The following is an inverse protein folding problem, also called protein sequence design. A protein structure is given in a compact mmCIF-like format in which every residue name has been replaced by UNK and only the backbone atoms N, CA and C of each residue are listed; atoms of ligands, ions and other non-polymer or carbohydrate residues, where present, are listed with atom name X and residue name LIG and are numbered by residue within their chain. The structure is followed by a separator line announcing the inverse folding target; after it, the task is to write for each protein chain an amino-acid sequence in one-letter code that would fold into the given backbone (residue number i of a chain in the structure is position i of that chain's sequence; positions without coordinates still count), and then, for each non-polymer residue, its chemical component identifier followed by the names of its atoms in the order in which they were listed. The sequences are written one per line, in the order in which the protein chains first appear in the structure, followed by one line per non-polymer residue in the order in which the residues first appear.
data_IF_664288935119
#
_entry.id   IF_664288935119
#
_cell.length_a   1.000
_cell.length_b   1.000
_cell.length_c   1.000
_cell.angle_alpha   90.00
_cell.angle_beta   90.00
_cell.angle_gamma   90.00
#
_symmetry.space_group_name_H-M   'P 1'
#
loop_
_entity.id
_entity.type
_entity.pdbx_description
1 polymer ?
#
# COMPACT_ATOMS: atom_id res chain seq x y z
N UNK A 1 -42.39 -30.51 35.17
CA UNK A 1 -42.48 -29.31 34.20
C UNK A 1 -42.35 -28.33 34.70
N UNK A 2 -40.90 -27.68 33.43
CA UNK A 2 -40.94 -26.62 33.38
C UNK A 2 -39.42 -26.40 32.35
N UNK A 3 -39.70 -26.51 31.08
CA UNK A 3 -38.72 -26.20 29.89
C UNK A 3 -37.78 -24.96 29.65
N UNK A 4 -37.02 -25.31 30.27
CA UNK A 4 -35.70 -24.28 30.12
C UNK A 4 -35.38 -23.28 28.68
N UNK A 5 -35.94 -22.69 27.99
CA UNK A 5 -35.92 -21.78 26.45
C UNK A 5 -34.24 -22.21 26.45
N UNK A 6 -33.58 -22.50 25.36
CA UNK A 6 -32.11 -22.19 24.48
C UNK A 6 -32.70 -20.64 24.25
N UNK A 7 -31.62 -19.87 25.17
CA UNK A 7 -31.72 -18.42 24.73
C UNK A 7 -30.45 -18.30 23.64
N UNK A 8 -30.83 -17.44 22.40
CA UNK A 8 -29.58 -17.56 20.96
C UNK A 8 -28.47 -17.02 21.87
N UNK A 9 -27.68 -17.12 21.31
CA UNK A 9 -26.49 -16.21 20.95
C UNK A 9 -26.06 -15.24 20.45
N UNK A 10 -26.87 -15.10 19.67
CA UNK A 10 -26.99 -14.07 18.44
C UNK A 10 -26.92 -12.38 18.67
N UNK A 11 -27.56 -12.19 20.01
CA UNK A 11 -27.72 -10.35 19.90
C UNK A 11 -26.43 -9.37 20.51
N UNK A 12 -25.10 -9.57 20.01
CA UNK A 12 -23.97 -9.12 20.43
C UNK A 12 -22.99 -8.30 19.25
N UNK A 13 -23.33 -8.56 17.99
CA UNK A 13 -22.24 -8.21 16.89
C UNK A 13 -23.24 -6.56 16.39
N UNK A 14 -22.91 -5.52 16.62
CA UNK A 14 -23.35 -4.39 15.94
C UNK A 14 -22.33 -4.40 15.04
N UNK A 15 -23.36 -4.08 13.81
CA UNK A 15 -22.44 -4.43 12.26
C UNK A 15 -23.10 -2.95 11.96
N UNK A 16 -21.64 -1.97 12.29
CA UNK A 16 -21.25 -0.57 11.79
C UNK A 16 -21.02 -1.02 10.32
N UNK A 17 -21.98 -0.37 9.65
CA UNK A 17 -21.31 0.03 8.30
C UNK A 17 -21.77 -0.73 6.93
N UNK A 18 -23.43 -0.82 6.59
CA UNK A 18 -23.07 -1.87 5.33
C UNK A 18 -23.02 -0.84 3.87
N UNK A 19 -21.78 -1.35 2.94
CA UNK A 19 -21.23 0.32 2.08
C UNK A 19 -22.19 -0.50 0.85
N UNK A 20 -23.51 0.46 -0.07
CA UNK A 20 -23.67 -0.13 -0.95
C UNK A 20 -22.57 0.91 -2.31
N UNK A 21 -22.05 -0.01 -2.52
CA UNK A 21 -20.68 0.60 -3.76
C UNK A 21 -21.76 0.88 -5.15
N UNK A 22 -21.94 1.99 -4.65
CA UNK A 22 -22.84 2.92 -6.27
C UNK A 22 -21.26 3.15 -6.93
N UNK A 23 -21.24 2.21 -8.42
CA UNK A 23 -20.55 2.63 -9.36
C UNK A 23 -20.49 4.19 -9.78
N UNK A 24 -19.76 5.48 -9.53
CA UNK A 24 -19.84 5.97 -9.96
C UNK A 24 -18.54 6.07 -11.40
N UNK A 25 -19.28 6.22 -12.30
CA UNK A 25 -18.48 6.04 -13.78
C UNK A 25 -17.28 7.16 -13.65
N UNK A 26 -16.20 7.08 -13.28
CA UNK A 26 -15.16 8.00 -13.26
C UNK A 26 -14.23 7.55 -14.51
N UNK A 27 -13.76 8.99 -15.63
CA UNK A 27 -13.99 9.37 -17.21
C UNK A 27 -12.32 9.14 -16.75
N UNK A 28 -12.04 7.82 -17.12
CA UNK A 28 -10.51 7.64 -17.45
C UNK A 28 -10.80 7.85 -18.64
N UNK A 29 -9.57 8.48 -19.52
CA UNK A 29 -9.05 8.71 -20.85
C UNK A 29 -8.29 7.15 -21.28
N UNK A 30 -8.91 6.57 -22.00
CA UNK A 30 -8.07 5.68 -22.68
C UNK A 30 -7.33 5.62 -23.54
N UNK A 31 -5.78 5.29 -23.92
CA UNK A 31 -5.43 5.18 -25.57
C UNK A 31 -4.80 3.78 -24.66
N UNK A 32 -4.26 2.81 -25.64
CA UNK A 32 -4.05 1.49 -25.31
C UNK A 32 -2.89 1.25 -24.68
N UNK A 33 -2.34 2.18 -24.72
CA UNK A 33 -1.03 2.53 -24.29
C UNK A 33 -0.63 2.87 -22.51
N UNK A 34 -1.57 3.67 -22.23
CA UNK A 34 -1.31 4.48 -21.02
C UNK A 34 -2.45 4.41 -20.31
N UNK A 35 -2.79 4.76 -19.21
CA UNK A 35 -3.96 4.83 -17.96
C UNK A 35 -4.03 6.17 -17.10
N UNK A 36 -4.48 6.58 -16.96
CA UNK A 36 -4.53 7.70 -15.86
C UNK A 36 -5.38 7.13 -14.56
N UNK A 37 -4.99 7.16 -13.32
CA UNK A 37 -6.42 7.01 -12.43
C UNK A 37 -6.18 8.77 -11.82
N UNK A 38 -7.50 8.99 -11.80
CA UNK A 38 -7.88 10.29 -10.58
C UNK A 38 -7.80 9.78 -9.56
N UNK A 39 -7.39 10.47 -7.91
CA UNK A 39 -7.49 10.72 -7.14
C UNK A 39 -8.25 11.96 -6.86
N UNK A 40 -9.70 12.09 -6.31
CA UNK A 40 -9.71 12.80 -5.83
C UNK A 40 -10.28 13.63 -4.81
N UNK A 41 -9.69 14.61 -4.40
CA UNK A 41 -9.83 15.39 -3.35
C UNK A 41 -10.31 16.46 -2.94
N UNK A 42 -10.87 17.04 -4.19
CA UNK A 42 -10.97 18.18 -4.21
C UNK A 42 -9.80 19.47 -4.68
N UNK A 43 -9.23 20.04 -3.87
CA UNK A 43 -8.52 21.03 -4.30
C UNK A 43 -6.59 20.04 -3.98
N UNK A 44 -6.81 19.20 -3.35
CA UNK A 44 -5.56 18.41 -3.07
C UNK A 44 -5.63 16.77 -4.40
N UNK A 45 -6.48 16.80 -5.08
CA UNK A 45 -6.60 16.08 -6.21
C UNK A 45 -4.89 15.76 -7.27
N UNK A 46 -5.05 14.75 -7.81
CA UNK A 46 -4.06 14.30 -8.20
C UNK A 46 -4.15 13.30 -8.98
N UNK A 47 -3.14 12.94 -10.52
CA UNK A 47 -3.11 12.35 -11.62
C UNK A 47 -2.26 11.18 -10.90
N UNK A 48 -2.28 9.76 -11.30
CA UNK A 48 -1.76 8.75 -11.26
C UNK A 48 -1.26 7.99 -12.91
N UNK A 49 -0.25 8.20 -13.39
CA UNK A 49 -0.26 8.43 -14.46
C UNK A 49 0.82 6.92 -14.62
N UNK A 50 0.08 5.69 -16.02
CA UNK A 50 0.53 4.67 -15.52
C UNK A 50 0.83 4.10 -16.96
N UNK A 51 2.19 3.78 -17.33
CA UNK A 51 3.09 3.58 -18.64
C UNK A 51 4.03 2.83 -18.79
N UNK A 52 4.30 1.79 -19.77
CA UNK A 52 5.45 1.76 -19.84
C UNK A 52 6.45 2.32 -20.75
N UNK A 53 7.75 2.50 -19.93
CA UNK A 53 8.82 3.59 -20.57
C UNK A 53 8.06 4.92 -20.25
N UNK A 54 7.82 5.20 -19.44
CA UNK A 54 7.26 6.79 -19.09
C UNK A 54 8.68 7.47 -18.82
N UNK A 55 9.65 7.02 -17.79
CA UNK A 55 10.35 7.65 -17.01
C UNK A 55 11.08 8.81 -17.97
N UNK A 56 11.08 8.91 -19.66
CA UNK A 56 12.07 10.00 -20.20
C UNK A 56 10.75 11.11 -20.22
N UNK A 57 9.58 10.89 -19.73
CA UNK A 57 8.80 11.67 -19.67
C UNK A 57 7.86 12.46 -18.56
N UNK A 58 9.14 12.25 -17.77
CA UNK A 58 8.97 12.52 -15.97
C UNK A 58 9.17 14.49 -16.02
N UNK A 59 10.08 14.83 -16.56
CA UNK A 59 10.23 16.39 -16.57
C UNK A 59 8.82 17.38 -17.06
N UNK A 60 8.71 16.14 -18.78
CA UNK A 60 7.44 16.64 -18.75
C UNK A 60 6.09 16.89 -18.56
N UNK A 61 6.09 15.89 -17.77
CA UNK A 61 4.95 16.04 -17.25
C UNK A 61 4.79 16.57 -15.64
N UNK A 62 5.78 16.75 -15.02
CA UNK A 62 6.04 17.52 -13.74
C UNK A 62 5.79 19.25 -14.36
N UNK A 63 6.19 19.61 -15.29
CA UNK A 63 5.92 21.02 -15.88
C UNK A 63 4.46 21.06 -15.97
N UNK A 64 4.02 20.27 -16.83
CA UNK A 64 2.46 20.01 -17.29
C UNK A 64 1.73 20.07 -15.92
N UNK A 65 1.86 19.43 -14.87
CA UNK A 65 1.19 19.80 -13.55
C UNK A 65 1.66 20.53 -12.70
N UNK A 66 2.81 21.58 -13.09
CA UNK A 66 3.32 22.84 -12.15
C UNK A 66 2.57 23.89 -13.16
N UNK A 67 2.03 23.66 -13.97
CA UNK A 67 1.47 24.76 -15.14
C UNK A 67 2.24 25.61 -15.71
N UNK A 68 4.01 24.97 -15.69
CA UNK A 68 4.64 25.83 -16.51
C UNK A 68 5.35 25.36 -17.99
N UNK A 69 5.36 26.37 -18.77
CA UNK A 69 5.75 25.96 -19.86
C UNK A 69 6.92 25.15 -20.13
N UNK A 70 8.16 25.40 -19.09
CA UNK A 70 9.07 24.81 -18.68
C UNK A 70 9.46 24.54 -17.42
N UNK A 71 10.59 23.47 -16.86
CA UNK A 71 11.00 23.08 -15.59
C UNK A 71 11.83 24.26 -15.18
N UNK A 72 11.97 25.17 -16.23
CA UNK A 72 13.62 25.88 -15.94
C UNK A 72 13.14 26.85 -14.67
N UNK A 73 14.02 26.89 -14.02
CA UNK A 73 14.61 27.67 -12.12
C UNK A 73 13.67 26.73 -11.62
N UNK A 74 13.18 25.64 -11.86
CA UNK A 74 12.60 24.90 -10.96
C UNK A 74 13.64 23.72 -9.96
N UNK A 75 13.58 24.30 -9.08
CA UNK A 75 14.44 23.42 -7.93
C UNK A 75 13.58 22.32 -7.77
N UNK A 76 14.36 21.11 -7.62
CA UNK A 76 14.21 19.96 -7.39
C UNK A 76 15.67 18.99 -6.48
N UNK A 77 14.95 18.58 -5.19
CA UNK A 77 15.62 17.82 -4.52
C UNK A 77 14.88 16.26 -5.00
N UNK A 78 15.46 15.41 -5.78
CA UNK A 78 15.67 14.01 -6.08
C UNK A 78 15.78 12.83 -5.31
N UNK A 79 14.97 12.19 -4.38
CA UNK A 79 15.59 11.26 -2.57
C UNK A 79 15.59 9.55 -3.85
N UNK A 80 16.25 8.93 -4.22
CA UNK A 80 16.18 7.40 -4.30
C UNK A 80 17.02 7.14 -3.81
N UNK A 81 16.76 5.26 -3.88
CA UNK A 81 17.04 4.60 -3.01
C UNK A 81 18.46 4.24 -3.48
N UNK A 82 19.64 3.58 -2.93
CA UNK A 82 21.07 3.59 -3.66
C UNK A 82 21.14 2.03 -4.35
N UNK A 83 20.00 1.14 -4.37
CA UNK A 83 19.83 0.24 -5.45
C UNK A 83 18.81 0.62 -6.25
N UNK A 84 18.26 1.41 -6.10
CA UNK A 84 17.35 1.97 -7.76
C UNK A 84 17.66 3.29 -8.75
N UNK A 85 18.70 3.97 -8.29
CA UNK A 85 19.47 5.32 -8.46
C UNK A 85 19.63 5.04 -9.82
N UNK A 86 20.96 3.79 -9.83
CA UNK A 86 21.65 4.19 -11.43
C UNK A 86 20.89 3.12 -12.13
N UNK A 87 20.14 2.46 -11.94
CA UNK A 87 18.76 1.67 -12.89
C UNK A 87 17.76 2.63 -13.20
N UNK A 88 17.54 3.63 -12.34
CA UNK A 88 15.91 4.06 -13.12
C UNK A 88 15.81 5.54 -12.60
N UNK A 89 16.96 6.19 -11.36
CA UNK A 89 17.03 7.51 -10.74
C UNK A 89 17.88 8.33 -11.57
N UNK A 90 18.82 7.79 -12.33
CA UNK A 90 19.61 8.51 -12.94
C UNK A 90 18.84 8.93 -14.55
N UNK A 91 17.89 8.13 -14.85
CA UNK A 91 17.27 8.78 -16.21
C UNK A 91 15.82 9.58 -15.25
N UNK A 92 15.41 9.19 -14.04
CA UNK A 92 14.58 10.40 -13.91
C UNK A 92 15.25 12.06 -13.71
N UNK A 93 16.40 11.67 -13.05
CA UNK A 93 17.23 13.29 -12.84
C UNK A 93 17.37 13.63 -14.14
N UNK A 94 17.75 12.71 -15.26
CA UNK A 94 18.27 13.68 -16.81
C UNK A 94 17.18 13.86 -17.15
N UNK A 95 15.19 13.19 -17.11
CA UNK A 95 14.31 13.89 -17.93
C UNK A 95 14.24 14.84 -17.23
N UNK A 96 14.08 15.01 -15.57
CA UNK A 96 14.40 16.82 -15.32
C UNK A 96 15.06 17.89 -15.74
N UNK A 97 16.30 17.40 -15.57
CA UNK A 97 17.77 17.91 -16.62
C UNK A 97 17.35 18.71 -17.80
N UNK A 98 17.11 17.86 -18.47
CA UNK A 98 16.35 18.13 -20.25
C UNK A 98 15.18 19.11 -19.74
N UNK A 99 14.17 18.83 -18.99
CA UNK A 99 13.45 19.59 -18.46
C UNK A 99 13.68 21.45 -18.38
N UNK A 100 14.72 21.54 -18.09
CA UNK A 100 15.46 22.35 -17.74
C UNK A 100 15.59 22.88 -16.17
N UNK A 101 14.69 21.86 -15.31
CA UNK A 101 15.09 21.62 -13.67
C UNK A 101 16.27 21.75 -13.05
N UNK A 102 16.84 22.64 -12.00
CA UNK A 102 18.37 22.75 -11.22
C UNK A 102 17.94 21.04 -10.13
N UNK A 103 18.52 20.05 -10.50
CA UNK A 103 18.34 18.98 -9.82
C UNK A 103 19.41 18.57 -8.93
N UNK A 104 19.04 18.25 -7.37
CA UNK A 104 19.81 17.37 -6.70
C UNK A 104 19.58 16.35 -6.47
N UNK A 105 20.27 15.27 -6.62
CA UNK A 105 20.34 14.11 -6.13
C UNK A 105 20.71 13.59 -4.84
N UNK A 106 19.49 13.26 -3.79
CA UNK A 106 20.08 12.76 -2.71
C UNK A 106 20.13 11.02 -2.46
N UNK A 107 20.75 10.19 -2.50
CA UNK A 107 20.87 9.19 -2.37
C UNK A 107 21.08 8.09 -0.81
N UNK A 108 19.51 7.41 -0.36
CA UNK A 108 19.33 7.10 0.54
C UNK A 108 20.00 5.75 0.70
N UNK A 109 19.81 4.89 1.97
CA UNK A 109 20.11 3.40 2.03
C UNK A 109 18.77 2.78 1.37
N UNK A 110 19.01 1.27 1.45
CA UNK A 110 18.22 0.27 1.01
C UNK A 110 17.66 0.17 2.16
N UNK A 111 16.12 -0.35 2.87
CA UNK A 111 16.15 -1.03 4.21
C UNK A 111 15.16 -0.04 4.48
N UNK A 112 14.08 -0.47 5.37
CA UNK A 112 13.10 -0.08 6.26
C UNK A 112 13.90 0.64 7.64
N UNK A 113 15.05 0.43 7.55
CA UNK A 113 15.79 1.58 8.96
C UNK A 113 16.05 2.96 8.14
N UNK A 114 15.89 3.04 7.04
CA UNK A 114 16.39 4.13 6.16
C UNK A 114 14.81 5.51 7.02
N UNK A 115 13.61 4.36 7.33
CA UNK A 115 12.54 5.44 7.74
C UNK A 115 12.91 5.78 9.35
N UNK A 116 13.86 6.89 9.17
CA UNK A 116 14.27 7.31 10.81
C UNK A 116 14.80 9.10 10.43
N UNK A 117 14.91 9.50 11.95
CA UNK A 117 15.23 10.59 12.04
C UNK A 117 16.40 11.68 11.26
N UNK A 118 17.43 10.14 11.94
CA UNK A 118 18.95 10.77 11.28
C UNK A 118 18.71 10.89 9.70
N UNK A 119 18.36 10.19 8.87
CA UNK A 119 17.88 10.18 7.65
C UNK A 119 17.26 11.37 7.05
N UNK A 120 16.28 11.46 8.29
CA UNK A 120 15.43 12.98 7.57
C UNK A 120 15.95 13.90 7.95
N UNK A 121 16.85 14.29 8.96
CA UNK A 121 17.82 15.18 9.25
C UNK A 121 18.54 15.73 8.02
N UNK A 122 19.45 14.40 7.53
CA UNK A 122 20.31 14.47 6.82
C UNK A 122 19.87 15.12 4.78
N UNK A 123 18.09 14.57 5.07
CA UNK A 123 18.14 15.53 3.91
C UNK A 123 17.08 16.68 4.00
N UNK A 124 17.05 17.08 5.01
CA UNK A 124 16.86 18.73 5.42
C UNK A 124 18.13 19.25 5.13
N UNK A 125 19.15 18.95 5.38
CA UNK A 125 20.25 19.33 5.05
C UNK A 125 21.06 19.48 3.96
N UNK A 126 20.24 18.66 2.75
CA UNK A 126 20.38 19.20 1.47
C UNK A 126 19.36 20.12 1.05
N UNK A 127 18.55 20.05 1.67
CA UNK A 127 17.44 21.27 1.22
C UNK A 127 18.10 22.37 1.54
N UNK A 128 18.54 22.65 2.67
CA UNK A 128 19.21 24.06 3.29
C UNK A 128 20.15 24.09 2.42
N UNK A 129 21.20 23.61 1.82
CA UNK A 129 22.40 23.85 1.20
C UNK A 129 21.95 23.89 0.09
N UNK A 130 20.67 23.71 -0.71
CA UNK A 130 19.82 24.25 -1.91
C UNK A 130 19.30 25.30 -2.17
N UNK A 131 19.54 25.76 -0.59
CA UNK A 131 18.55 27.06 -0.49
C UNK A 131 17.02 26.76 -0.96
N UNK A 132 16.38 25.97 -0.70
CA UNK A 132 15.22 25.66 -0.97
C UNK A 132 14.09 26.50 -0.62
N UNK A 133 13.25 26.80 -1.21
CA UNK A 133 11.78 27.82 -0.89
C UNK A 133 10.55 26.56 -1.46
N UNK A 134 9.48 27.17 -0.85
CA UNK A 134 8.55 26.44 -0.90
C UNK A 134 7.70 26.08 -2.68
N UNK A 135 8.56 26.73 -3.30
CA UNK A 135 8.45 26.15 -4.89
C UNK A 135 9.32 24.91 -5.00
N UNK A 136 10.31 25.02 -4.25
CA UNK A 136 10.96 23.67 -4.27
C UNK A 136 10.05 22.22 -4.40
N UNK A 137 10.46 21.22 -5.46
CA UNK A 137 9.76 20.53 -5.53
C UNK A 137 11.23 19.03 -5.08
N UNK A 138 10.27 18.06 -3.93
CA UNK A 138 10.64 16.65 -3.78
C UNK A 138 10.20 15.71 -4.68
N UNK A 139 11.05 14.84 -5.27
CA UNK A 139 10.73 13.82 -6.63
C UNK A 139 11.19 12.46 -5.19
N UNK A 140 10.12 11.37 -5.60
CA UNK A 140 10.70 10.01 -4.39
C UNK A 140 11.00 8.95 -5.96
N UNK A 141 12.17 8.57 -5.55
CA UNK A 141 12.22 7.52 -7.07
C UNK A 141 12.28 6.20 -6.14
N UNK A 142 12.00 5.34 -6.12
CA UNK A 142 12.15 4.14 -5.19
C UNK A 142 10.29 3.02 -4.68
N UNK A 143 10.97 2.37 -3.69
CA UNK A 143 10.02 1.48 -3.37
C UNK A 143 9.21 2.61 -1.81
N UNK A 144 8.16 1.53 -1.24
CA UNK A 144 7.63 2.44 -0.10
C UNK A 144 8.25 3.03 0.80
N UNK A 145 9.47 2.64 0.87
CA UNK A 145 10.49 2.91 2.15
C UNK A 145 11.13 4.56 1.78
N UNK A 146 10.96 5.08 0.79
CA UNK A 146 11.39 5.89 -0.06
C UNK A 146 10.33 7.21 0.36
N UNK A 147 9.38 6.78 -1.05
CA UNK A 147 8.00 7.32 -0.55
C UNK A 147 7.93 8.34 0.38
N UNK A 148 7.34 7.49 1.23
CA UNK A 148 6.93 7.65 2.90
C UNK A 148 8.01 8.93 3.41
N UNK A 149 9.49 8.44 3.30
CA UNK A 149 10.92 9.61 3.85
C UNK A 149 10.42 10.81 3.22
N UNK A 150 10.46 10.56 1.67
CA UNK A 150 10.33 11.62 0.79
C UNK A 150 8.87 12.49 1.74
N UNK A 151 7.86 12.07 1.25
CA UNK A 151 7.01 12.72 1.47
C UNK A 151 6.61 13.20 2.84
N UNK A 152 7.42 12.60 4.10
CA UNK A 152 7.19 13.52 4.92
C UNK A 152 8.35 14.20 5.56
N UNK A 153 9.51 14.46 4.66
CA UNK A 153 10.46 15.32 4.24
C UNK A 153 9.84 16.69 3.86
N UNK A 154 9.18 16.56 2.52
CA UNK A 154 8.36 16.91 1.95
C UNK A 154 7.17 17.81 2.88
N UNK A 155 6.57 17.14 3.09
CA UNK A 155 5.60 17.15 4.31
C UNK A 155 5.86 18.54 5.50
N UNK A 156 7.42 18.82 6.23
CA UNK A 156 7.56 18.65 7.23
C UNK A 156 8.18 20.39 7.08
N UNK A 157 9.06 20.12 5.62
CA UNK A 157 10.01 21.10 5.57
C UNK A 157 9.57 22.19 5.10
N UNK A 158 9.61 23.58 5.36
CA UNK A 158 8.86 24.86 5.24
C UNK A 158 7.81 25.06 5.29
N UNK A 159 6.66 24.03 6.20
CA UNK A 159 5.45 23.82 6.70
C UNK A 159 4.98 23.45 5.25
N UNK A 160 5.56 22.17 4.37
CA UNK A 160 4.88 21.39 3.09
C UNK A 160 5.81 21.93 2.08
N UNK A 161 6.33 21.36 1.36
CA UNK A 161 6.73 21.43 -0.17
C UNK A 161 5.90 20.61 -1.02
N UNK A 162 5.81 20.60 -2.33
CA UNK A 162 5.25 19.90 -3.23
C UNK A 162 6.47 18.50 -3.60
N UNK A 163 5.58 17.20 -4.06
CA UNK A 163 5.94 16.41 -3.69
C UNK A 163 5.35 15.19 -4.93
N UNK A 164 6.16 14.29 -5.67
CA UNK A 164 6.03 13.87 -6.69
C UNK A 164 6.49 12.35 -6.38
N UNK A 165 5.82 11.35 -6.41
CA UNK A 165 6.11 9.79 -5.90
C UNK A 165 6.89 9.34 -7.94
N UNK A 166 7.56 8.76 -8.10
CA UNK A 166 7.90 7.34 -9.00
C UNK A 166 8.40 6.32 -8.44
N UNK A 167 7.19 5.30 -8.19
CA UNK A 167 7.47 4.15 -7.28
C UNK A 167 8.22 3.06 -8.33
N UNK A 168 8.87 2.07 -7.73
CA UNK A 168 9.70 1.18 -8.41
C UNK A 168 9.57 -0.29 -8.20
N UNK A 169 8.70 -0.24 -6.91
CA UNK A 169 8.18 -2.03 -6.41
C UNK A 169 6.64 -1.64 -6.74
N UNK A 170 6.27 -3.17 -7.19
CA UNK A 170 4.85 -3.63 -7.22
C UNK A 170 4.01 -2.67 -6.01
N UNK A 171 4.25 -2.98 -4.47
CA UNK A 171 4.00 -2.66 -3.61
C UNK A 171 3.44 -1.08 -3.88
N UNK A 172 4.45 -0.24 -3.66
CA UNK A 172 4.47 0.72 -4.01
C UNK A 172 3.76 1.65 -5.02
N UNK A 173 3.81 1.20 -6.09
CA UNK A 173 2.86 0.98 -7.14
C UNK A 173 1.00 1.05 -6.82
N UNK A 174 0.55 -0.18 -5.98
CA UNK A 174 -0.33 -0.45 -5.75
C UNK A 174 -1.01 0.19 -4.36
N UNK A 175 -0.15 0.29 -3.36
CA UNK A 175 -0.69 0.40 -2.38
C UNK A 175 0.33 1.87 -1.68
N UNK A 176 1.74 2.15 -1.26
CA UNK A 176 2.17 2.93 -0.70
C UNK A 176 1.81 4.59 -1.58
N UNK A 177 2.11 4.73 -2.59
CA UNK A 177 2.27 5.81 -3.22
C UNK A 177 0.81 6.56 -3.49
N UNK A 178 0.00 5.77 -3.03
CA UNK A 178 -1.77 6.22 -2.81
C UNK A 178 -2.49 6.83 -2.06
N UNK A 179 -2.79 7.72 -1.45
CA UNK A 179 -3.83 8.07 -0.32
C UNK A 179 -2.77 8.99 0.90
N UNK A 180 -1.55 9.43 0.51
CA UNK A 180 -0.70 10.49 1.22
C UNK A 180 -0.04 10.33 2.28
N UNK A 181 -0.28 9.51 3.06
CA UNK A 181 0.40 8.35 4.08
C UNK A 181 1.76 8.68 3.98
N UNK A 182 2.54 9.77 4.48
CA UNK A 182 3.85 9.78 4.41
C UNK A 182 4.28 9.66 6.16
N UNK A 183 5.70 8.94 6.35
CA UNK A 183 6.21 9.30 7.63
C UNK A 183 7.29 8.04 8.13
N UNK A 184 7.94 8.39 9.45
CA UNK A 184 9.09 7.72 9.59
C UNK A 184 9.06 7.04 10.81
N UNK A 185 10.12 5.56 11.12
CA UNK A 185 10.06 5.40 12.23
C UNK A 185 10.50 5.83 13.70
N UNK A 186 9.86 5.34 14.53
CA UNK A 186 10.58 5.33 16.01
C UNK A 186 11.02 3.93 16.70
N UNK A 187 12.23 4.54 17.24
CA UNK A 187 12.74 3.10 18.00
C UNK A 187 12.09 2.22 18.50
N UNK A 188 10.77 2.73 19.15
CA UNK A 188 9.78 1.47 19.73
C UNK A 188 8.36 1.20 18.63
N UNK A 189 9.02 1.44 17.17
CA UNK A 189 7.47 1.30 16.31
C UNK A 189 7.46 1.57 15.07
N UNK A 190 6.93 0.73 14.36
CA UNK A 190 6.92 1.23 12.53
C UNK A 190 5.82 2.12 12.36
N UNK A 191 6.25 3.47 11.56
CA UNK A 191 5.18 4.60 10.81
C UNK A 191 4.34 5.15 12.42
N UNK A 192 5.14 5.54 13.29
CA UNK A 192 4.71 6.09 14.42
C UNK A 192 4.95 7.79 14.08
N UNK A 193 5.10 8.13 13.12
CA UNK A 193 5.83 9.86 13.17
C UNK A 193 5.37 9.87 11.48
N UNK A 194 4.52 10.73 11.20
CA UNK A 194 4.00 10.92 9.97
C UNK A 194 3.00 12.27 9.46
N UNK A 195 3.11 12.39 8.63
CA UNK A 195 1.81 13.14 8.47
C UNK A 195 1.13 12.75 6.85
N UNK A 196 -0.21 13.21 6.94
CA UNK A 196 -1.05 12.93 5.28
C UNK A 196 -0.74 14.27 4.20
N UNK A 197 0.03 13.72 3.60
CA UNK A 197 0.49 14.69 2.32
C UNK A 197 0.34 14.17 1.02
N UNK A 198 -0.33 14.71 0.48
CA UNK A 198 -0.79 14.39 -0.90
C UNK A 198 -0.09 14.25 -1.72
N UNK A 199 0.53 13.87 -2.70
CA UNK A 199 1.36 14.21 -4.11
C UNK A 199 0.99 15.01 -4.92
N UNK A 200 1.98 15.61 -5.58
CA UNK A 200 1.03 16.63 -7.04
C UNK A 200 0.83 15.36 -7.91
N UNK A 201 1.41 14.08 -8.09
CA UNK A 201 1.08 12.98 -8.63
C UNK A 201 2.07 11.92 -8.93
N UNK A 202 1.75 10.80 -8.84
CA UNK A 202 2.43 9.34 -9.65
C UNK A 202 2.63 9.15 -10.82
N UNK A 203 3.63 8.78 -11.06
CA UNK A 203 4.25 8.43 -12.12
C UNK A 203 4.92 6.66 -12.41
N UNK A 204 3.90 5.93 -12.45
CA UNK A 204 4.33 4.61 -12.43
C UNK A 204 4.83 4.25 -14.11
N UNK A 205 6.15 3.53 -13.66
CA UNK A 205 6.65 3.46 -14.89
C UNK A 205 6.87 1.64 -15.00
N UNK A 206 5.96 0.88 -15.85
CA UNK A 206 5.87 -0.49 -15.91
C UNK A 206 7.72 -1.02 -16.02
N UNK A 207 8.01 -0.70 -17.02
CA UNK A 207 9.23 -0.94 -17.26
C UNK A 207 10.37 -1.23 -15.98
N UNK A 208 9.99 -0.41 -15.11
CA UNK A 208 10.86 -0.36 -13.85
C UNK A 208 10.44 -1.91 -12.89
N UNK A 209 9.37 -2.74 -13.32
CA UNK A 209 9.05 -3.64 -12.56
C UNK A 209 10.08 -4.98 -13.13
N UNK A 210 10.62 -4.88 -14.71
CA UNK A 210 11.11 -6.02 -15.02
C UNK A 210 13.07 -6.15 -14.47
N UNK A 211 13.23 -4.80 -13.41
CA UNK A 211 14.31 -5.39 -12.89
C UNK A 211 14.11 -5.32 -11.26
N UNK A 212 12.77 -5.54 -10.64
CA UNK A 212 12.56 -6.15 -9.29
C UNK A 212 12.44 -7.33 -9.40
N UNK A 213 13.30 -7.82 -7.94
CA UNK A 213 13.62 -8.88 -7.26
C UNK A 213 12.35 -10.01 -7.55
N UNK A 214 12.37 -10.96 -7.72
CA UNK A 214 11.13 -11.74 -7.57
C UNK A 214 10.65 -12.03 -6.25
N UNK A 215 10.80 -11.43 -5.53
CA UNK A 215 10.35 -11.86 -4.30
C UNK A 215 9.78 -10.75 -3.56
N UNK A 216 10.44 -9.52 -4.16
CA UNK A 216 9.69 -8.14 -4.09
C UNK A 216 8.44 -8.26 -4.93
N UNK A 217 8.65 -8.60 -6.62
CA UNK A 217 7.63 -8.42 -7.25
C UNK A 217 6.22 -9.72 -6.43
N UNK A 218 6.07 -10.27 -6.20
CA UNK A 218 5.65 -11.11 -5.41
C UNK A 218 4.78 -11.04 -4.11
N UNK A 219 6.17 -10.16 -3.62
CA UNK A 219 5.44 -9.24 -1.97
C UNK A 219 4.67 -7.99 -2.48
N UNK A 220 4.57 -7.23 -3.48
CA UNK A 220 3.44 -6.48 -3.81
C UNK A 220 2.00 -7.25 -4.45
N UNK A 221 2.21 -8.38 -5.10
CA UNK A 221 1.09 -9.24 -5.44
C UNK A 221 0.01 -9.66 -4.46
N UNK A 222 0.62 -10.15 -3.42
CA UNK A 222 -0.54 -9.93 -1.86
C UNK A 222 -1.36 -9.00 -1.76
N UNK A 223 -0.89 -7.38 -2.00
CA UNK A 223 -1.82 -6.36 -1.93
C UNK A 223 -2.54 -6.34 -3.45
N UNK A 224 -2.20 -6.90 -4.48
CA UNK A 224 -3.32 -6.91 -5.45
C UNK A 224 -4.14 -7.74 -5.04
N UNK A 225 -3.96 -9.14 -4.81
CA UNK A 225 -4.86 -10.19 -4.44
C UNK A 225 -5.81 -9.24 -3.26
N UNK A 226 -5.13 -8.79 -2.06
CA UNK A 226 -5.93 -7.99 -1.21
C UNK A 226 -7.08 -7.25 -1.71
N UNK A 227 -6.68 -6.32 -2.71
CA UNK A 227 -7.92 -5.19 -3.28
C UNK A 227 -9.27 -6.45 -3.66
N UNK A 228 -8.85 -7.45 -4.57
CA UNK A 228 -9.89 -8.35 -5.31
C UNK A 228 -11.18 -9.01 -4.09
N UNK A 229 -10.13 -9.36 -2.57
CA UNK A 229 -10.78 -9.81 -1.68
C UNK A 229 -11.93 -9.26 -0.98
N UNK A 230 -11.21 -7.73 -0.75
CA UNK A 230 -11.89 -6.83 -0.01
C UNK A 230 -12.67 -5.81 -0.84
N UNK A 231 -12.82 -5.85 -2.14
CA UNK A 231 -13.59 -4.59 -2.53
C UNK A 231 -14.24 -4.77 -4.19
N UNK A 232 -13.53 -6.03 -4.60
CA UNK A 232 -13.93 -6.52 -6.20
C UNK A 232 -14.08 -7.53 -6.82
N UNK A 233 -14.88 -8.28 -6.56
CA UNK A 233 -14.91 -9.87 -6.56
C UNK A 233 -14.87 -10.20 -8.38
N UNK A 234 -15.36 -9.49 -9.25
CA UNK A 234 -14.87 -9.09 -11.08
C UNK A 234 -13.09 -9.17 -10.92
N UNK A 235 -12.90 -8.38 -10.07
CA UNK A 235 -11.16 -8.14 -10.04
C UNK A 235 -10.05 -9.35 -9.44
N UNK A 236 -11.50 -9.85 -8.35
CA UNK A 236 -10.43 -11.54 -7.70
C UNK A 236 -10.75 -12.32 -9.02
N UNK A 237 -11.84 -12.89 -9.44
CA UNK A 237 -12.19 -13.31 -10.68
C UNK A 237 -11.01 -13.54 -11.73
N UNK A 238 -10.64 -11.82 -12.17
CA UNK A 238 -9.43 -11.76 -13.34
C UNK A 238 -8.43 -11.72 -12.87
N UNK A 239 -8.23 -11.94 -11.82
CA UNK A 239 -6.58 -12.47 -11.09
C UNK A 239 -6.35 -13.79 -11.42
N UNK A 240 -7.27 -14.54 -10.94
CA UNK A 240 -7.62 -16.01 -11.25
C UNK A 240 -7.38 -16.49 -12.93
N UNK A 241 -8.28 -15.97 -13.45
CA UNK A 241 -7.77 -16.24 -14.75
C UNK A 241 -6.41 -15.71 -15.21
N UNK A 242 -5.48 -14.59 -14.85
CA UNK A 242 -4.74 -13.90 -15.62
C UNK A 242 -3.00 -14.69 -14.70
N UNK A 243 -3.39 -15.60 -14.09
CA UNK A 243 -2.56 -16.23 -13.36
C UNK A 243 -0.81 -16.08 -13.84
N UNK A 244 -0.91 -17.05 -15.66
CA UNK A 244 -0.32 -16.79 -16.52
C UNK A 244 0.56 -15.44 -16.38
N UNK A 245 0.25 -14.42 -16.70
CA UNK A 245 0.37 -13.68 -17.11
C UNK A 245 0.75 -12.65 -15.94
N UNK A 246 0.37 -12.62 -15.21
CA UNK A 246 0.94 -12.32 -13.41
C UNK A 246 2.38 -12.77 -12.95
N UNK A 247 2.32 -13.96 -13.16
CA UNK A 247 3.93 -14.95 -13.28
C UNK A 247 4.99 -14.15 -13.86
N UNK A 248 4.47 -14.08 -15.32
CA UNK A 248 5.46 -13.58 -16.73
C UNK A 248 5.63 -12.04 -16.56
N UNK A 249 5.00 -11.24 -15.65
CA UNK A 249 5.23 -10.08 -15.63
C UNK A 249 4.68 -9.15 -16.74
N UNK A 250 3.26 -10.20 -17.29
CA UNK A 250 2.82 -9.20 -18.75
C UNK A 250 2.08 -7.96 -18.83
N UNK A 251 2.76 -7.26 -19.52
CA UNK A 251 2.59 -5.71 -18.94
C UNK A 251 1.03 -5.10 -19.62
N UNK A 252 0.10 -6.03 -20.07
CA UNK A 252 -1.37 -5.35 -20.23
C UNK A 252 -1.88 -5.95 -18.85
N UNK A 253 -1.99 -7.12 -18.71
CA UNK A 253 -2.07 -7.73 -17.68
C UNK A 253 -1.54 -6.87 -15.97
N UNK A 254 -0.49 -5.96 -15.88
CA UNK A 254 0.01 -5.87 -14.48
C UNK A 254 -0.44 -4.08 -14.96
N UNK A 255 -0.44 -3.64 -16.04
CA UNK A 255 -1.58 -2.22 -16.40
C UNK A 255 -2.54 -2.28 -16.22
N UNK A 256 -3.56 -3.48 -16.16
CA UNK A 256 -4.74 -3.48 -15.71
C UNK A 256 -4.80 -3.27 -14.13
N UNK A 257 -3.93 -4.28 -13.32
CA UNK A 257 -4.47 -4.91 -11.69
C UNK A 257 -3.24 -3.66 -11.09
N UNK A 258 -2.71 -2.92 -11.48
CA UNK A 258 -2.19 -1.65 -10.92
C UNK A 258 -3.43 -0.28 -11.34
N UNK A 259 -3.55 -0.37 -12.31
CA UNK A 259 -4.77 0.49 -12.52
C UNK A 259 -5.76 0.19 -11.81
N UNK A 260 -6.17 -1.03 -11.45
CA UNK A 260 -7.31 -1.29 -10.42
C UNK A 260 -7.61 -0.98 -9.43
N UNK A 261 -6.65 -1.54 -9.10
CA UNK A 261 -5.54 -1.61 -7.42
C UNK A 261 -5.44 0.38 -7.21
N UNK A 262 -5.11 0.79 -7.58
CA UNK A 262 -5.30 2.85 -7.64
C UNK A 262 -6.44 3.00 -7.60
N UNK A 263 -7.74 2.79 -8.77
CA UNK A 263 -8.82 2.89 -8.36
C UNK A 263 -9.59 2.61 -7.11
N UNK A 264 -9.55 1.37 -6.54
CA UNK A 264 -10.31 0.84 -5.86
C UNK A 264 -9.76 1.37 -4.31
N UNK A 265 -8.39 1.75 -4.42
CA UNK A 265 -7.73 2.08 -2.97
C UNK A 265 -7.80 3.53 -3.23
N UNK A 266 -8.04 4.37 -4.33
CA UNK A 266 -8.39 6.00 -4.53
C UNK A 266 -9.84 6.52 -4.08
N UNK A 267 -10.49 5.45 -4.28
CA UNK A 267 -12.20 5.61 -4.00
C UNK A 267 -12.04 5.59 -2.31
N UNK A 268 -11.50 4.55 -1.72
CA UNK A 268 -11.19 4.52 -0.37
C UNK A 268 -10.72 6.22 0.09
N UNK A 269 -9.65 6.12 -0.35
CA UNK A 269 -9.33 7.26 -0.03
C UNK A 269 -10.14 9.06 0.01
N UNK A 270 -11.26 8.55 -0.83
CA UNK A 270 -11.70 9.42 -0.91
C UNK A 270 -13.28 9.91 -0.75
N UNK A 271 -13.53 8.53 0.25
CA UNK A 271 -13.80 8.26 1.56
C UNK A 271 -13.60 9.15 2.52
N UNK A 272 -12.39 8.64 2.90
CA UNK A 272 -12.00 9.00 4.29
C UNK A 272 -10.60 9.10 4.01
N UNK A 273 -10.03 10.33 3.78
CA UNK A 273 -8.75 11.00 3.48
C UNK A 273 -7.68 10.58 4.47
N UNK A 274 -8.38 11.28 5.93
CA UNK A 274 -7.60 11.49 7.12
C UNK A 274 -7.76 9.94 7.97
N UNK A 275 -8.32 8.50 7.67
CA UNK A 275 -9.04 7.60 8.82
C UNK A 275 -10.15 8.13 9.66
N UNK A 276 -10.67 9.17 9.83
CA UNK A 276 -11.48 9.53 10.49
C UNK A 276 -12.91 8.45 11.00
N UNK A 277 -13.25 8.39 9.91
CA UNK A 277 -14.90 7.40 9.42
C UNK A 277 -14.01 6.08 10.04
N UNK A 278 -13.19 5.60 9.53
CA UNK A 278 -12.60 4.31 10.16
C UNK A 278 -12.83 2.57 9.00
N UNK A 279 -13.33 3.83 7.54
CA UNK A 279 -13.49 3.06 6.37
C UNK A 279 -12.21 2.80 5.78
N UNK A 280 -11.31 2.70 6.30
CA UNK A 280 -9.97 2.78 5.52
C UNK A 280 -9.25 1.74 6.22
N UNK A 281 -10.27 1.31 7.29
CA UNK A 281 -9.81 -0.25 8.28
C UNK A 281 -10.04 -1.78 7.02
N UNK A 282 -10.87 -1.12 6.60
CA UNK A 282 -11.09 -2.40 5.20
C UNK A 282 -9.68 -2.56 4.95
N UNK A 283 -8.84 -1.83 4.45
CA UNK A 283 -7.46 -2.21 3.86
C UNK A 283 -6.55 -2.80 4.99
N UNK A 284 -6.23 -3.30 6.03
CA UNK A 284 -6.20 -4.06 6.74
C UNK A 284 -6.49 -5.68 6.80
N UNK A 285 -7.49 -6.31 6.03
CA UNK A 285 -7.47 -7.44 5.53
C UNK A 285 -5.98 -8.05 5.80
N UNK A 286 -5.69 -9.10 6.85
CA UNK A 286 -4.59 -10.12 6.84
C UNK A 286 -3.60 -9.26 7.93
N UNK A 287 -4.16 -7.81 7.95
CA UNK A 287 -2.64 -7.12 8.54
C UNK A 287 -2.78 -7.60 9.98
N UNK A 288 -3.74 -7.62 10.85
CA UNK A 288 -3.90 -8.25 11.86
C UNK A 288 -2.98 -9.27 12.27
N UNK A 289 -3.04 -10.32 11.60
CA UNK A 289 -2.28 -11.79 11.87
C UNK A 289 -0.33 -11.37 10.94
N UNK A 290 -0.04 -10.49 9.92
CA UNK A 290 0.73 -10.32 9.26
C UNK A 290 1.67 -9.57 9.88
N UNK A 291 0.80 -8.31 10.50
CA UNK A 291 2.15 -8.06 11.62
C UNK A 291 2.35 -8.18 12.60
N UNK A 292 1.55 -9.36 13.02
CA UNK A 292 2.25 -9.97 14.19
C UNK A 292 2.93 -11.15 13.82
N UNK A 293 3.33 -11.68 12.43
CA UNK A 293 4.25 -12.75 11.85
C UNK A 293 5.68 -12.04 11.71
N UNK A 294 5.43 -10.48 11.00
CA UNK A 294 6.35 -9.43 10.73
C UNK A 294 7.43 -9.28 11.85
N UNK A 295 6.74 -8.63 13.15
CA UNK A 295 7.37 -8.51 14.21
C UNK A 295 8.20 -9.73 15.00
N UNK A 296 7.50 -11.18 14.88
CA UNK A 296 8.28 -11.82 15.69
C UNK A 296 9.07 -12.68 14.71
N UNK A 297 8.96 -12.77 13.17
CA UNK A 297 9.96 -13.36 12.22
C UNK A 297 11.22 -12.40 12.54
N UNK A 298 11.20 -10.85 13.10
CA UNK A 298 12.47 -10.26 12.86
C UNK A 298 12.12 -9.18 11.79
N UNK A 299 12.85 -7.84 11.47
CA UNK A 299 12.43 -6.95 10.54
C UNK A 299 13.63 -8.04 9.31
N UNK A 300 12.93 -8.24 7.88
CA UNK A 300 13.59 -8.53 6.87
C UNK A 300 13.55 -10.08 6.53
N UNK A 301 13.11 -10.94 7.62
CA UNK A 301 12.98 -12.42 7.37
C UNK A 301 11.45 -12.54 6.60
N UNK A 302 10.43 -12.17 7.30
CA UNK A 302 9.15 -12.26 5.78
C UNK A 302 9.46 -10.74 5.27
N UNK A 303 8.92 -10.66 4.39
CA UNK A 303 8.61 -9.18 3.64
C UNK A 303 7.06 -8.92 3.56
N UNK A 304 6.38 -7.66 3.81
CA UNK A 304 5.49 -7.32 4.32
C UNK A 304 4.16 -8.18 3.39
N UNK A 305 4.59 -8.27 2.21
CA UNK A 305 3.25 -8.76 0.98
C UNK A 305 3.56 -10.43 1.63
N UNK A 306 4.55 -11.16 2.27
CA UNK A 306 4.33 -12.22 2.70
C UNK A 306 3.55 -12.68 3.71
N UNK A 307 4.23 -11.90 4.55
CA UNK A 307 3.26 -11.98 5.95
C UNK A 307 1.92 -11.33 5.41
N UNK A 308 1.44 -10.54 5.11
CA UNK A 308 -0.01 -10.08 4.87
C UNK A 308 -0.70 -11.24 4.13
N UNK A 309 0.17 -11.86 3.27
CA UNK A 309 -0.58 -13.51 2.28
C UNK A 309 -0.97 -14.31 3.39
N UNK A 310 0.24 -14.37 4.09
CA UNK A 310 -0.44 -15.96 5.52
C UNK A 310 -1.54 -14.99 6.52
N UNK A 311 -1.28 -13.97 6.43
CA UNK A 311 -2.40 -13.32 7.08
C UNK A 311 -3.90 -13.27 6.84
N UNK A 312 -4.21 -12.86 5.36
CA UNK A 312 -5.34 -13.01 4.73
C UNK A 312 -5.80 -14.27 5.10
N UNK A 313 -5.47 -15.45 5.02
CA UNK A 313 -5.38 -17.22 4.90
C UNK A 313 -5.78 -17.36 6.27
N UNK A 314 -5.20 -16.76 7.64
CA UNK A 314 -5.75 -17.10 8.89
C UNK A 314 -7.05 -16.34 9.13
N UNK A 315 -7.06 -15.24 8.25
CA UNK A 315 -8.53 -14.17 8.87
C UNK A 315 -9.84 -14.75 7.60
N UNK A 316 -9.41 -15.53 6.25
CA UNK A 316 -10.27 -16.23 5.96
C UNK A 316 -10.56 -17.46 6.50
N UNK A 317 -9.69 -17.54 6.90
CA UNK A 317 -10.28 -19.30 8.01
C UNK A 317 -10.95 -18.46 9.08
N UNK A 318 -10.61 -17.28 9.87
CA UNK A 318 -11.26 -17.29 11.08
C UNK A 318 -12.62 -16.48 10.11
N UNK A 319 -12.82 -16.38 9.58
CA UNK A 319 -14.40 -15.74 9.07
C UNK A 319 -15.11 -16.97 8.72
N UNK A 320 -14.06 -17.99 8.21
CA UNK A 320 -14.99 -19.19 7.88
C UNK A 320 -15.71 -20.09 9.05
N UNK A 321 -14.72 -20.12 10.04
CA UNK A 321 -15.11 -20.02 11.77
C UNK A 321 -16.42 -20.39 12.05
N UNK A 322 -16.29 -18.24 11.78
CA UNK A 322 -17.86 -17.84 12.21
C UNK A 322 -19.05 -17.83 11.45
N UNK A 323 -18.78 -18.79 10.52
CA UNK A 323 -19.65 -19.23 9.40
C UNK A 323 -20.46 -17.51 8.81
N UNK A 324 -18.91 -16.71 8.08
CA UNK A 324 -19.49 -15.66 7.26
C UNK A 324 -18.89 -15.98 5.74
N UNK A 325 -17.90 -16.82 5.74
CA UNK A 325 -18.16 -17.05 4.21
C UNK A 325 -17.68 -18.67 4.28
N UNK A 326 -17.42 -19.50 2.90
CA UNK A 326 -17.57 -20.69 2.69
C UNK A 326 -16.41 -21.28 2.91
N UNK A 327 -16.06 -22.44 3.04
CA UNK A 327 -14.76 -23.42 2.70
C UNK A 327 -14.06 -22.63 1.25
N UNK A 328 -15.14 -23.29 0.45
CA UNK A 328 -14.66 -23.04 -0.75
C UNK A 328 -14.29 -21.19 -1.00
N UNK A 329 -14.81 -20.23 -0.52
CA UNK A 329 -14.13 -19.22 -0.20
C UNK A 329 -12.72 -19.26 0.09
N UNK A 330 -12.19 -19.78 1.37
CA UNK A 330 -10.53 -20.06 1.74
C UNK A 330 -10.16 -20.34 0.62
N UNK A 331 -10.66 -21.61 0.10
CA UNK A 331 -9.37 -22.53 -0.70
C UNK A 331 -9.71 -21.49 -2.22
N UNK A 332 -10.33 -20.78 -2.36
CA UNK A 332 -10.10 -19.98 -4.06
C UNK A 332 -8.80 -19.11 -3.52
N UNK A 333 -8.53 -18.46 -2.51
CA UNK A 333 -7.90 -17.24 -1.58
C UNK A 333 -5.99 -18.15 -1.87
N UNK A 334 -6.33 -18.97 -1.25
CA UNK A 334 -5.72 -19.69 -0.97
C UNK A 334 -4.74 -20.85 -2.02
N UNK A 335 -5.25 -20.74 -3.13
CA UNK A 335 -5.47 -21.44 -4.52
C UNK A 335 -4.59 -20.08 -5.33
N UNK A 336 -5.25 -19.01 -5.31
CA UNK A 336 -4.83 -17.77 -6.42
C UNK A 336 -3.03 -17.26 -5.73
N UNK A 337 -3.02 -17.39 -4.17
CA UNK A 337 -2.07 -16.94 -3.33
C UNK A 337 -0.76 -17.64 -3.64
N UNK A 338 -0.78 -19.36 -3.76
CA UNK A 338 -0.37 -20.61 -3.76
C UNK A 338 0.70 -20.28 -5.33
N UNK A 339 -0.60 -20.51 -6.36
CA UNK A 339 -0.03 -20.05 -7.73
C UNK A 339 0.49 -18.58 -8.29
N UNK A 340 0.28 -17.71 -7.28
CA UNK A 340 1.10 -16.53 -7.39
C UNK A 340 2.92 -16.85 -7.07
N UNK A 341 3.19 -17.95 -6.64
CA UNK A 341 4.59 -18.23 -5.24
C UNK A 341 4.10 -16.97 -4.12
N UNK A 342 3.22 -16.79 -3.19
CA UNK A 342 3.06 -16.54 -2.08
C UNK A 342 2.55 -17.59 -1.10
N UNK A 343 3.51 -17.53 0.17
CA UNK A 343 3.11 -18.22 1.36
C UNK A 343 1.69 -18.28 1.76
N UNK A 344 0.99 -18.93 2.40
CA UNK A 344 -0.12 -19.01 2.60
C UNK A 344 -0.39 -20.05 4.21
N UNK A 345 1.07 -20.20 4.49
CA UNK A 345 1.28 -21.46 5.76
C UNK A 345 1.59 -20.56 6.79
N UNK A 346 1.81 -20.37 7.92
CA UNK A 346 2.24 -20.11 9.09
C UNK A 346 3.87 -20.61 9.20
N UNK A 347 4.53 -19.92 9.15
CA UNK A 347 6.44 -20.41 9.32
C UNK A 347 6.21 -21.58 10.61
N UNK A 348 7.06 -22.43 10.81
CA UNK A 348 6.93 -23.65 11.58
C UNK A 348 7.34 -23.25 12.69
N UNK A 349 8.59 -21.92 12.76
CA UNK A 349 9.02 -21.58 14.16
C UNK A 349 8.41 -20.68 14.83
N UNK A 350 7.00 -20.10 13.99
CA UNK A 350 6.32 -19.27 14.53
C UNK A 350 4.98 -19.91 14.86
N UNK A 351 4.51 -21.41 14.24
CA UNK A 351 3.39 -22.15 14.90
C UNK A 351 3.08 -22.24 16.18
N UNK A 352 3.84 -22.44 17.30
CA UNK A 352 3.85 -22.84 18.72
C UNK A 352 4.27 -21.84 19.52
N UNK A 353 3.97 -20.13 18.83
CA UNK A 353 4.47 -19.16 19.65
C UNK A 353 2.95 -18.40 19.73
N UNK A 354 2.00 -18.84 20.27
CA UNK A 354 0.49 -18.66 20.02
C UNK A 354 0.63 -17.43 21.00
N UNK A 355 1.25 -17.05 22.78
CA UNK A 355 1.44 -16.58 23.47
C UNK A 355 2.01 -14.67 23.24
N UNK A 356 2.96 -15.28 22.24
CA UNK A 356 3.76 -14.01 21.52
C UNK A 356 2.98 -13.70 20.29
N UNK A 357 2.23 -14.02 19.14
CA UNK A 357 1.33 -14.17 18.51
C UNK A 357 -0.08 -13.49 19.03
N UNK A 358 -0.60 -13.38 20.11
CA UNK A 358 -1.56 -12.78 20.66
C UNK A 358 -0.69 -11.46 21.28
N UNK A 359 0.02 -11.40 21.96
CA UNK A 359 0.56 -9.94 22.48
C UNK A 359 1.13 -9.55 21.45
N UNK A 360 1.68 -9.65 20.20
CA UNK A 360 1.89 -8.88 18.87
C UNK A 360 0.18 -8.38 18.28
N UNK A 361 -0.66 -9.19 18.40
CA UNK A 361 -2.00 -8.75 17.89
C UNK A 361 -2.60 -7.32 18.73
N UNK A 362 -2.13 -7.56 20.06
CA UNK A 362 -2.81 -6.84 21.19
C UNK A 362 -2.29 -5.36 20.72
N UNK A 363 -0.75 -5.62 21.31
CA UNK A 363 0.32 -4.17 21.12
C UNK A 363 -0.36 -3.55 19.66
N UNK A 364 -0.67 -3.94 18.53
CA UNK A 364 -1.07 -3.23 17.03
C UNK A 364 -2.17 -2.31 17.84
N UNK A 365 -2.01 -0.46 17.33
CA UNK A 365 -3.04 0.50 17.52
C UNK A 365 -4.29 0.52 17.39
N UNK A 366 -4.66 -1.14 16.59
CA UNK A 366 -5.94 -1.44 16.56
C UNK A 366 -7.31 -1.99 17.27
N UNK A 367 -6.33 -2.16 18.72
CA UNK A 367 -7.25 -2.32 19.90
C UNK A 367 -7.67 -1.51 20.34
N UNK A 368 -9.00 -1.34 20.19
CA UNK A 368 -9.85 -0.07 21.11
C UNK A 368 -9.97 -1.00 22.08
N UNK A 369 -10.13 -0.24 23.35
CA UNK A 369 -10.41 -0.83 24.93
C UNK A 369 -9.82 -2.09 24.84
N UNK A 370 -8.66 -2.74 24.64
CA UNK A 370 -8.40 -4.20 24.65
C UNK A 370 -9.15 -5.07 24.00
N UNK A 371 -9.80 -5.09 22.87
CA UNK A 371 -10.41 -6.13 22.59
C UNK A 371 -9.22 -6.40 20.90
N UNK A 372 -9.89 -7.65 20.74
CA UNK A 372 -9.16 -7.48 19.25
C UNK A 372 -10.05 -7.38 17.88
N UNK A 373 -9.91 -6.40 17.38
CA UNK A 373 -10.46 -6.46 16.10
C UNK A 373 -9.93 -6.81 14.48
N UNK A 374 -10.40 -7.36 13.60
CA UNK A 374 -10.41 -8.01 12.43
C UNK A 374 -11.11 -7.46 11.61
N UNK A 375 -10.73 -7.26 10.20
CA UNK A 375 -10.96 -6.93 9.03
C UNK A 375 -11.54 -8.28 8.74
N UNK A 376 -13.03 -8.65 8.26
CA UNK A 376 -13.26 -10.19 8.04
C UNK A 376 -14.27 -10.26 6.82
N UNK A 377 -13.90 -10.96 5.59
CA UNK A 377 -14.94 -11.20 4.46
C UNK A 377 -16.14 -11.67 4.89
N UNK A 378 -16.93 -11.43 4.61
CA UNK A 378 -18.24 -11.95 4.11
C UNK A 378 -19.04 -12.10 2.85
N UNK A 379 -18.13 -12.40 1.43
CA UNK A 379 -17.53 -12.76 0.53
C UNK A 379 -16.59 -12.08 -0.08
N UNK A 380 -16.23 -13.27 -1.20
CA UNK A 380 -14.77 -12.77 -2.14
C UNK A 380 -15.52 -10.95 -2.55
N UNK A 381 -15.00 -9.87 -2.74
CA UNK A 381 -14.91 -8.63 -3.10
C UNK A 381 -15.95 -7.98 -2.01
N UNK A 382 -16.31 -8.22 -0.85
CA UNK A 382 -16.87 -7.41 0.71
C UNK A 382 -15.84 -7.93 2.13
N UNK A 383 -15.46 -6.64 2.90
CA UNK A 383 -15.28 -7.27 4.17
C UNK A 383 -16.06 -6.09 5.42
N UNK A 384 -15.83 -6.85 6.33
CA UNK A 384 -16.60 -5.96 7.80
C UNK A 384 -15.31 -6.08 8.43
N UNK A 385 -15.17 -5.06 9.34
CA UNK A 385 -14.80 -4.87 10.92
C UNK A 385 -15.60 -6.02 11.88
N UNK A 386 -14.87 -6.73 12.35
CA UNK A 386 -15.56 -7.76 13.89
C UNK A 386 -14.93 -7.56 14.80
N UNK A 387 -15.18 -7.64 15.76
CA UNK A 387 -15.14 -7.20 17.29
C UNK A 387 -15.53 -8.19 18.21
N UNK A 388 -14.78 -8.27 19.02
CA UNK A 388 -15.19 -9.49 20.10
C UNK A 388 -14.87 -10.72 20.21
N UNK A 389 -13.66 -11.17 19.01
CA UNK A 389 -13.45 -12.42 18.48
C UNK A 389 -12.27 -12.50 19.86
N UNK A 390 -12.55 -13.84 20.43
CA UNK A 390 -11.48 -14.17 21.30
C UNK A 390 -10.16 -14.36 20.71
N UNK A 391 -9.00 -14.44 21.73
CA UNK A 391 -7.53 -14.80 21.29
C UNK A 391 -7.80 -15.89 20.97
N UNK A 392 -8.15 -17.26 21.81
CA UNK A 392 -8.34 -18.27 21.53
C UNK A 392 -9.02 -19.27 20.08
N UNK A 393 -10.16 -17.99 19.92
CA UNK A 393 -10.88 -18.42 18.41
C UNK A 393 -9.54 -17.81 17.11
N UNK A 394 -9.02 -16.92 17.74
CA UNK A 394 -7.97 -15.98 16.42
C UNK A 394 -7.24 -17.23 16.38
N UNK A 395 -6.83 -17.86 17.56
CA UNK A 395 -5.42 -19.00 17.74
C UNK A 395 -5.54 -20.09 16.64
N UNK A 396 -7.05 -20.49 16.30
CA UNK A 396 -7.63 -21.57 16.01
C UNK A 396 -7.55 -21.24 14.29
N UNK A 397 -6.77 -20.55 14.17
CA UNK A 397 -6.94 -19.91 12.47
C UNK A 397 -5.11 -20.60 12.12
N UNK A 398 -4.28 -20.36 12.51
CA UNK A 398 -2.73 -20.60 12.46
C UNK A 398 -2.66 -21.57 12.04
#
# INVERSE_FOLDING_TARGET
VKRAAAGGFADSVKILYGIHYQSASMTTRISAWERIVRVDLGSRSYDIVIKEGVTPQAGSLLAGWLKLDTAHGLRVLLIADVAVFDVHGAAVQRSLELAGADVRAAIVPSGEQTKSYAQTQALYDHLVDMTADRKTLVVAVGGGVTGDLAGFVAATYARGLRFVQIPTTLLSMVDSSVGGKTGINHPRGKNLIGAFHQPLGVIIDLATLKTLPDREYRSGLAEVVKYGVILDEAFFAFLEQNIAGLNSRDTDVLRHVIARSCELKADVVRQDEYETTGLRAVLNYGHTFGHAFEALAGYGALLHGEAVSIGMICASRLAELLGRITPDDTCRQSDLLSALNLPVQVPSDLQNRHEDIVRCMMLDKKTERGELRFVLPSRIGHVETVRGVSPDIALRCL
#
